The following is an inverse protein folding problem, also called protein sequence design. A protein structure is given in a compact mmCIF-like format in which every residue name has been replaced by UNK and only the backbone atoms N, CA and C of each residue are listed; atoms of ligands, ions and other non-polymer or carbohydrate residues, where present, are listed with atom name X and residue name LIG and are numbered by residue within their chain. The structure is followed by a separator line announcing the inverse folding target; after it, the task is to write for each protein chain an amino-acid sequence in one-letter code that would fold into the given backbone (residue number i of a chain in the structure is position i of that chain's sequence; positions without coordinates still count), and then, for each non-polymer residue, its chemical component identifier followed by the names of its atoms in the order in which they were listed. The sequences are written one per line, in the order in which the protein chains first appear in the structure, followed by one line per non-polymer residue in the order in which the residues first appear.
data_IF_052026220550
#
_entry.id   IF_052026220550
#
_cell.length_a   1.000
_cell.length_b   1.000
_cell.length_c   1.000
_cell.angle_alpha   90.00
_cell.angle_beta   90.00
_cell.angle_gamma   90.00
#
_symmetry.space_group_name_H-M   'P 1'
#
loop_
_entity.id
_entity.type
_entity.pdbx_description
1 polymer ?
#
# COMPACT_ATOMS: atom_id res chain seq x y z
N UNK A 1 -11.98 15.84 -23.89
CA UNK A 1 -11.00 16.58 -22.54
C UNK A 1 -11.22 15.94 -21.43
N UNK A 2 -10.64 15.38 -20.32
CA UNK A 2 -10.77 14.53 -19.41
C UNK A 2 -11.10 15.77 -18.19
N UNK A 3 -12.22 15.57 -17.16
CA UNK A 3 -12.16 16.80 -16.46
C UNK A 3 -11.45 16.42 -14.83
N UNK A 4 -9.46 16.85 -14.79
CA UNK A 4 -9.10 15.84 -13.60
C UNK A 4 -9.58 17.41 -12.52
N UNK A 5 -9.46 16.99 -11.08
CA UNK A 5 -9.80 17.73 -10.07
C UNK A 5 -8.39 17.38 -9.50
N UNK A 6 -8.10 18.15 -8.76
CA UNK A 6 -6.74 18.05 -7.62
C UNK A 6 -7.10 18.25 -6.36
N UNK A 7 -7.16 17.74 -5.39
CA UNK A 7 -7.45 17.91 -4.04
C UNK A 7 -6.24 17.82 -3.11
N UNK A 8 -6.15 19.08 -2.12
CA UNK A 8 -4.88 18.92 -1.47
C UNK A 8 -5.24 20.10 -0.44
N UNK A 9 -4.77 20.49 0.73
CA UNK A 9 -5.07 21.40 1.68
C UNK A 9 -3.56 22.44 1.59
N UNK A 10 -2.99 21.80 1.06
CA UNK A 10 -1.03 22.28 0.91
C UNK A 10 -1.26 23.16 -0.59
N UNK A 11 -1.28 24.20 -0.69
CA UNK A 11 -1.28 25.18 -1.93
C UNK A 11 -0.15 24.86 -2.71
N UNK A 12 1.08 24.49 -2.14
CA UNK A 12 2.24 24.14 -2.75
C UNK A 12 1.75 22.77 -3.41
N UNK A 13 1.66 22.05 -3.10
CA UNK A 13 1.34 20.43 -3.46
C UNK A 13 0.20 20.60 -4.64
N UNK A 14 -0.47 21.37 -4.37
CA UNK A 14 -1.28 21.50 -5.69
C UNK A 14 -1.17 22.05 -7.04
N UNK A 15 0.03 23.33 -6.83
CA UNK A 15 0.63 24.12 -7.75
C UNK A 15 1.29 22.78 -8.65
N UNK A 16 2.15 22.41 -7.69
CA UNK A 16 3.28 21.25 -8.16
C UNK A 16 2.59 20.09 -9.59
N UNK A 17 1.26 19.34 -8.38
CA UNK A 17 0.84 18.46 -9.04
C UNK A 17 0.23 19.28 -10.72
N UNK A 18 -0.61 20.41 -10.87
CA UNK A 18 -1.19 20.84 -11.58
C UNK A 18 -0.23 21.36 -12.67
N UNK A 19 1.37 21.27 -12.46
CA UNK A 19 2.17 21.93 -13.23
C UNK A 19 2.73 20.95 -14.03
N UNK A 20 2.42 19.64 -13.01
CA UNK A 20 3.11 18.02 -13.57
C UNK A 20 2.35 17.90 -14.74
N UNK A 21 0.72 17.99 -14.56
CA UNK A 21 -0.24 17.46 -15.42
C UNK A 21 0.11 18.44 -16.37
N UNK A 22 -0.31 20.11 -16.14
CA UNK A 22 -0.80 20.59 -17.58
C UNK A 22 0.81 20.37 -18.09
N UNK A 23 1.93 20.64 -18.17
CA UNK A 23 3.01 20.29 -18.89
C UNK A 23 3.17 18.74 -19.90
N UNK A 24 2.32 17.54 -19.20
CA UNK A 24 2.48 16.20 -19.42
C UNK A 24 1.12 16.16 -20.56
N UNK A 25 0.12 16.77 -20.33
CA UNK A 25 -1.32 16.36 -20.65
C UNK A 25 -2.18 17.37 -20.93
N UNK A 26 -1.60 18.43 -21.67
CA UNK A 26 -1.86 19.64 -21.91
C UNK A 26 -2.97 19.90 -23.01
N UNK A 27 -3.38 18.89 -23.94
CA UNK A 27 -4.38 18.75 -24.94
C UNK A 27 -5.53 18.00 -24.73
N UNK A 28 -5.46 17.14 -23.69
CA UNK A 28 -5.88 16.34 -22.75
C UNK A 28 -6.57 16.36 -21.90
N UNK A 29 -6.47 17.21 -21.44
CA UNK A 29 -7.00 17.07 -19.58
C UNK A 29 -7.39 18.75 -19.31
N UNK A 30 -8.38 19.22 -19.03
CA UNK A 30 -8.79 20.09 -17.79
C UNK A 30 -8.42 20.08 -16.74
N UNK A 31 -7.69 21.32 -15.88
CA UNK A 31 -8.10 21.04 -14.47
C UNK A 31 -8.38 22.54 -13.55
N UNK A 32 -8.96 21.42 -12.54
CA UNK A 32 -9.86 22.20 -11.90
C UNK A 32 -9.10 21.95 -10.11
N UNK A 33 -9.25 23.25 -9.03
CA UNK A 33 -8.72 22.37 -8.22
C UNK A 33 -9.13 22.85 -6.72
N UNK A 34 -9.16 22.20 -5.45
CA UNK A 34 -9.66 21.46 -4.38
C UNK A 34 -8.84 21.94 -3.12
N UNK A 35 -9.35 23.04 -2.17
CA UNK A 35 -8.50 23.24 -1.33
C UNK A 35 -8.56 22.10 0.10
N UNK A 36 -9.67 21.48 0.22
CA UNK A 36 -9.98 20.73 1.05
C UNK A 36 -10.97 19.37 1.07
N UNK A 37 -11.35 18.23 1.33
CA UNK A 37 -12.09 17.41 1.10
C UNK A 37 -13.69 17.51 0.66
N UNK A 38 -14.29 18.24 1.53
CA UNK A 38 -16.05 19.34 1.46
C UNK A 38 -15.77 19.87 0.50
N UNK A 39 -14.65 20.43 -0.50
CA UNK A 39 -14.96 21.49 -1.62
C UNK A 39 -14.61 20.33 -2.46
N UNK A 40 -13.68 19.45 -2.29
CA UNK A 40 -13.53 18.41 -3.54
C UNK A 40 -14.67 17.45 -3.83
N UNK A 41 -15.58 17.44 -2.99
CA UNK A 41 -16.80 16.45 -3.18
C UNK A 41 -17.76 17.29 -3.77
N UNK A 42 -17.63 18.33 -3.15
CA UNK A 42 -18.87 19.66 -3.89
C UNK A 42 -18.76 19.90 -5.48
N UNK A 43 -16.85 20.30 -5.85
CA UNK A 43 -16.27 20.43 -7.08
C UNK A 43 -16.49 19.57 -7.91
N UNK A 44 -16.32 18.53 -7.31
CA UNK A 44 -15.94 16.85 -8.54
C UNK A 44 -17.50 16.86 -8.64
N UNK A 45 -18.92 17.17 -8.22
CA UNK A 45 -20.28 16.87 -8.31
C UNK A 45 -20.56 17.68 -9.16
N UNK A 46 -20.15 19.30 -8.65
CA UNK A 46 -20.89 20.16 -9.83
C UNK A 46 -20.62 20.25 -11.72
N UNK A 47 -18.71 20.38 -11.21
CA UNK A 47 -17.94 20.02 -12.02
C UNK A 47 -18.24 18.41 -13.31
N UNK A 48 -18.85 18.18 -12.84
CA UNK A 48 -18.85 16.48 -13.55
C UNK A 48 -16.96 16.00 -13.46
N UNK A 49 -16.38 15.82 -12.35
CA UNK A 49 -14.91 15.38 -12.83
C UNK A 49 -15.21 14.11 -12.94
N UNK A 50 -14.21 13.77 -13.72
CA UNK A 50 -14.12 12.46 -14.75
C UNK A 50 -12.91 11.92 -13.95
N UNK A 51 -11.92 12.75 -13.36
CA UNK A 51 -10.61 12.00 -13.17
C UNK A 51 -10.41 12.70 -11.48
N UNK A 52 -10.06 12.31 -10.18
CA UNK A 52 -10.02 13.36 -9.24
C UNK A 52 -8.34 12.95 -8.59
N UNK A 53 -7.36 13.70 -8.29
CA UNK A 53 -5.89 13.29 -8.09
C UNK A 53 -6.42 13.64 -6.43
N UNK A 54 -6.43 13.13 -5.71
CA UNK A 54 -7.04 13.47 -3.74
C UNK A 54 -5.98 13.17 -2.93
N UNK A 55 -5.63 14.23 -1.92
CA UNK A 55 -4.62 14.11 -0.98
C UNK A 55 -5.88 13.31 0.36
N UNK A 56 -5.13 12.40 1.12
CA UNK A 56 -6.09 11.82 1.61
C UNK A 56 -6.09 12.65 3.41
N UNK A 57 -5.02 13.66 3.91
CA UNK A 57 -5.19 14.12 5.38
C UNK A 57 -5.47 15.71 5.08
N UNK A 58 -6.91 15.87 4.24
CA UNK A 58 -7.17 17.49 4.47
C UNK A 58 -8.26 17.44 5.83
N UNK A 59 -7.75 18.73 6.18
CA UNK A 59 -8.30 19.43 7.68
C UNK A 59 -10.46 19.20 7.52
N UNK A 60 -11.00 18.67 8.21
CA UNK A 60 -12.39 18.70 8.53
C UNK A 60 -12.75 17.29 8.06
N UNK A 61 -12.86 17.25 6.42
CA UNK A 61 -12.98 16.10 5.67
C UNK A 61 -11.92 15.68 4.99
N UNK A 62 -11.68 14.64 5.39
CA UNK A 62 -10.61 13.51 4.50
C UNK A 62 -11.11 13.08 3.61
N UNK A 63 -9.60 13.05 2.71
CA UNK A 63 -10.19 12.30 1.38
C UNK A 63 -10.46 10.76 1.33
N UNK A 64 -10.70 10.09 1.87
CA UNK A 64 -11.26 8.97 1.69
C UNK A 64 -13.15 9.14 1.99
N UNK A 65 -13.07 9.95 3.06
CA UNK A 65 -14.76 10.48 2.84
C UNK A 65 -14.98 11.30 2.14
N UNK A 66 -14.32 11.87 1.48
CA UNK A 66 -14.51 12.81 0.13
C UNK A 66 -14.69 12.20 -0.66
N UNK A 67 -14.23 11.18 -1.10
CA UNK A 67 -13.99 9.88 -2.31
C UNK A 67 -15.29 8.93 -1.88
N UNK A 68 -15.68 8.22 -1.08
CA UNK A 68 -17.21 7.88 -0.95
C UNK A 68 -18.06 8.85 -0.86
N UNK A 69 -18.11 10.12 -0.75
CA UNK A 69 -19.55 11.05 -1.12
C UNK A 69 -19.48 10.97 -2.61
N UNK A 70 -18.31 11.52 -3.26
CA UNK A 70 -18.19 11.68 -4.73
C UNK A 70 -18.35 10.17 -5.31
N UNK A 71 -18.23 8.96 -5.60
CA UNK A 71 -18.63 8.21 -5.70
C UNK A 71 -20.01 7.54 -5.87
N UNK A 72 -20.74 8.01 -4.59
CA UNK A 72 -21.91 7.61 -4.12
C UNK A 72 -22.85 8.44 -5.26
N UNK A 73 -22.72 9.47 -5.89
CA UNK A 73 -22.95 10.43 -6.52
C UNK A 73 -22.67 10.24 -7.87
N UNK A 74 -21.72 9.96 -8.06
CA UNK A 74 -20.86 9.83 -9.30
C UNK A 74 -20.16 8.77 -9.56
N UNK A 75 -20.22 7.19 -9.80
CA UNK A 75 -19.72 6.17 -9.95
C UNK A 75 -18.66 5.84 -10.64
N UNK A 76 -19.10 6.64 -11.94
CA UNK A 76 -17.96 6.36 -13.08
C UNK A 76 -17.01 6.89 -13.15
N UNK A 77 -16.69 7.90 -11.88
CA UNK A 77 -15.53 8.85 -11.24
C UNK A 77 -14.59 8.50 -10.63
N UNK A 78 -13.00 8.52 -11.04
CA UNK A 78 -11.81 8.07 -11.31
C UNK A 78 -10.94 8.60 -10.31
N UNK A 79 -10.78 7.97 -9.02
CA UNK A 79 -9.96 8.57 -7.99
C UNK A 79 -8.47 7.45 -7.68
N UNK A 80 -7.54 8.70 -7.96
CA UNK A 80 -6.32 8.00 -7.55
C UNK A 80 -5.65 9.02 -6.02
N UNK A 81 -5.40 8.24 -5.17
CA UNK A 81 -5.15 9.03 -3.80
C UNK A 81 -3.71 9.20 -3.84
N UNK A 82 -3.30 10.71 -3.23
CA UNK A 82 -1.77 10.95 -3.82
C UNK A 82 -1.75 11.41 -1.72
N UNK A 83 -0.43 10.97 -1.07
CA UNK A 83 -0.21 11.13 0.74
C UNK A 83 1.10 10.98 0.88
N UNK A 84 1.19 12.55 1.80
CA UNK A 84 2.56 12.34 2.39
C UNK A 84 2.84 10.45 3.20
N UNK A 85 1.72 10.02 3.84
CA UNK A 85 1.72 8.78 4.94
C UNK A 85 1.76 7.70 4.02
N UNK A 86 2.96 6.61 3.94
CA UNK A 86 2.75 5.25 3.60
C UNK A 86 2.03 4.57 4.73
N UNK A 87 0.89 5.18 5.43
CA UNK A 87 -0.21 4.14 6.15
C UNK A 87 -1.08 3.72 5.43
N UNK A 88 -0.29 1.78 5.99
CA UNK A 88 -1.11 0.81 5.23
C UNK A 88 -2.99 1.16 5.35
N UNK A 89 -3.49 1.73 6.15
CA UNK A 89 -4.66 1.72 6.60
C UNK A 89 -5.45 2.20 5.40
N UNK A 90 -4.88 3.57 5.11
CA UNK A 90 -5.47 4.55 3.84
C UNK A 90 -5.13 3.82 2.40
N UNK A 91 -4.32 2.56 2.17
CA UNK A 91 -3.84 2.23 0.95
C UNK A 91 -5.05 1.38 0.60
N UNK A 92 -5.33 0.49 2.22
CA UNK A 92 -6.57 -0.37 2.09
C UNK A 92 -7.80 0.47 1.52
N UNK A 93 -8.23 1.17 2.36
CA UNK A 93 -9.68 2.02 2.31
C UNK A 93 -9.84 2.78 0.48
N UNK A 94 -8.66 2.72 0.24
CA UNK A 94 -8.92 3.56 -1.31
C UNK A 94 -9.00 2.13 -1.99
N UNK A 95 -8.28 1.05 -2.23
CA UNK A 95 -8.43 -0.41 -2.93
C UNK A 95 -10.48 -0.15 -2.38
N UNK A 96 -10.89 -0.60 -1.48
CA UNK A 96 -12.13 -0.59 -1.07
C UNK A 96 -13.29 0.14 -2.08
N UNK A 97 -12.74 1.39 -1.70
CA UNK A 97 -13.58 2.57 -2.76
C UNK A 97 -13.38 2.21 -4.22
N UNK A 98 -12.40 1.44 -4.74
CA UNK A 98 -12.37 1.60 -6.21
C UNK A 98 -11.46 2.29 -7.03
N UNK A 99 -10.31 2.68 -6.00
CA UNK A 99 -9.63 3.88 -6.34
C UNK A 99 -8.73 3.16 -7.76
N UNK A 100 -8.14 3.83 -8.98
CA UNK A 100 -7.95 3.56 -9.56
C UNK A 100 -6.08 3.35 -9.38
N UNK A 101 -5.55 4.06 -8.62
CA UNK A 101 -4.25 4.05 -8.28
C UNK A 101 -3.94 4.82 -6.53
N UNK A 102 -2.63 4.67 -6.27
CA UNK A 102 -2.53 5.46 -4.72
C UNK A 102 -1.06 5.81 -5.08
N UNK A 103 -0.56 6.72 -5.19
CA UNK A 103 0.41 7.71 -5.01
C UNK A 103 0.83 7.95 -3.74
N UNK A 104 3.00 7.94 -3.19
CA UNK A 104 2.83 8.57 -2.39
C UNK A 104 3.82 10.03 -2.69
N UNK A 105 3.46 10.86 -1.40
CA UNK A 105 4.64 11.96 -1.57
C UNK A 105 5.92 11.95 -0.85
N UNK A 106 7.47 12.37 -1.78
CA UNK A 106 7.35 14.03 -2.78
C UNK A 106 7.13 12.28 -4.30
N UNK A 107 5.65 13.53 -4.94
CA UNK A 107 5.54 12.43 -6.05
C UNK A 107 6.19 12.56 -7.00
N UNK A 108 6.72 10.98 -7.91
CA UNK A 108 7.48 10.56 -9.13
C UNK A 108 6.45 11.50 -10.43
N UNK A 109 7.07 12.60 -11.26
CA UNK A 109 6.30 12.88 -11.80
C UNK A 109 5.76 11.57 -13.30
N UNK A 110 6.38 10.66 -13.36
CA UNK A 110 6.38 9.71 -14.33
C UNK A 110 5.21 8.46 -13.39
N UNK A 111 5.48 8.51 -12.18
CA UNK A 111 4.28 7.31 -11.55
C UNK A 111 2.79 8.61 -11.50
N UNK A 112 2.97 9.62 -12.03
CA UNK A 112 1.70 10.32 -11.70
C UNK A 112 1.20 10.17 -13.28
N UNK A 113 2.22 10.43 -14.29
CA UNK A 113 1.90 10.29 -15.88
C UNK A 113 1.36 8.57 -15.75
N UNK A 114 1.69 7.55 -15.02
CA UNK A 114 1.23 6.39 -15.85
C UNK A 114 -0.03 5.98 -15.10
N UNK A 115 -0.08 6.76 -13.86
CA UNK A 115 -1.65 6.45 -12.86
C UNK A 115 -2.49 7.15 -13.38
N UNK A 116 -2.11 8.73 -14.08
CA UNK A 116 -2.87 9.27 -14.85
C UNK A 116 -3.80 8.44 -16.41
N UNK A 117 -2.67 7.91 -17.06
CA UNK A 117 -2.83 6.93 -18.18
C UNK A 117 -3.95 6.20 -18.26
N UNK A 118 -3.59 5.41 -17.24
CA UNK A 118 -4.13 4.34 -16.79
C UNK A 118 -6.04 4.21 -16.65
N UNK A 119 -6.06 5.94 -15.21
CA UNK A 119 -7.24 6.20 -15.40
C UNK A 119 -8.38 6.69 -16.78
N UNK A 120 -7.48 7.74 -17.25
CA UNK A 120 -8.59 7.88 -18.82
C UNK A 120 -8.16 6.84 -19.80
N UNK A 121 -8.02 5.85 -19.93
CA UNK A 121 -7.76 4.43 -20.42
C UNK A 121 -9.40 3.93 -19.78
N UNK A 122 -9.44 4.02 -18.80
CA UNK A 122 -10.53 3.28 -17.86
C UNK A 122 -12.26 4.11 -18.18
N UNK A 123 -11.65 5.21 -17.95
CA UNK A 123 -12.53 6.44 -18.53
C UNK A 123 -13.03 5.84 -20.29
N UNK A 124 -12.61 6.31 -20.77
CA UNK A 124 -12.67 6.37 -22.49
C UNK A 124 -13.16 4.67 -22.61
N UNK A 125 -13.16 3.83 -21.87
CA UNK A 125 -13.72 2.18 -21.90
C UNK A 125 -14.78 2.57 -21.41
N UNK A 126 -15.09 3.23 -20.05
CA UNK A 126 -16.51 2.90 -19.37
C UNK A 126 -17.51 4.07 -20.57
N UNK A 127 -17.09 5.23 -20.98
CA UNK A 127 -17.85 6.00 -22.13
C UNK A 127 -18.45 4.97 -23.54
N UNK A 128 -17.02 4.64 -24.16
CA UNK A 128 -17.34 4.06 -25.11
C UNK A 128 -18.55 2.33 -24.94
N UNK A 129 -18.52 1.65 -23.31
CA UNK A 129 -19.57 0.88 -23.44
C UNK A 129 -20.72 1.40 -23.05
N UNK A 130 -20.73 2.38 -22.63
CA UNK A 130 -22.13 3.29 -21.98
C UNK A 130 -22.88 3.77 -23.67
N UNK A 131 -22.29 4.38 -24.59
CA UNK A 131 -22.27 4.59 -26.38
C UNK A 131 -22.93 2.97 -26.84
N UNK A 132 -22.63 2.03 -26.73
CA UNK A 132 -22.72 0.61 -27.06
C UNK A 132 -24.15 0.19 -26.35
N UNK A 133 -25.06 0.66 -25.17
CA UNK A 133 -26.09 0.29 -24.97
C UNK A 133 -27.40 1.00 -25.15
N UNK A 134 -28.05 -0.54 -25.68
CA UNK A 134 -29.93 0.56 -26.37
C UNK A 134 -29.95 0.82 -25.03
N UNK A 135 -31.24 2.30 -24.96
CA UNK A 135 -31.52 2.93 -23.92
C UNK A 135 -32.71 2.36 -23.43
N UNK A 136 -32.71 1.99 -22.04
CA UNK A 136 -33.27 1.84 -21.08
C UNK A 136 -34.47 0.79 -20.56
N UNK A 137 -35.30 0.15 -19.92
CA UNK A 137 -34.52 0.41 -18.05
C UNK A 137 -34.31 -0.53 -17.39
N UNK A 138 -33.76 -0.38 -15.82
CA UNK A 138 -33.63 -1.09 -14.98
C UNK A 138 -34.42 -2.26 -14.40
N UNK A 139 -34.16 -2.82 -12.76
CA UNK A 139 -32.79 -3.08 -12.46
C UNK A 139 -32.79 -4.97 -12.35
N UNK A 140 -31.74 -6.01 -12.56
CA UNK A 140 -31.79 -7.09 -11.48
C UNK A 140 -30.45 -7.47 -11.34
N UNK A 141 -29.87 -8.07 -10.08
CA UNK A 141 -28.71 -8.06 -9.64
C UNK A 141 -28.00 -9.48 -10.49
N UNK A 142 -26.34 -9.26 -10.33
CA UNK A 142 -25.41 -9.99 -10.43
C UNK A 142 -25.68 -11.45 -11.16
N UNK A 143 -25.25 -11.12 -12.09
CA UNK A 143 -24.00 -12.58 -12.12
C UNK A 143 -22.31 -11.70 -12.48
N UNK A 144 -21.18 -12.33 -11.76
CA UNK A 144 -19.69 -12.58 -12.39
C UNK A 144 -19.89 -13.27 -13.23
N UNK A 145 -18.95 -12.22 -14.27
CA UNK A 145 -18.15 -13.13 -15.20
C UNK A 145 -16.85 -12.52 -15.90
N UNK A 146 -15.65 -12.86 -15.17
CA UNK A 146 -14.35 -13.44 -15.73
C UNK A 146 -13.52 -12.93 -16.91
N UNK A 147 -13.74 -11.36 -16.54
CA UNK A 147 -12.61 -10.79 -16.78
C UNK A 147 -11.61 -9.81 -15.90
N UNK A 148 -12.05 -9.70 -14.48
CA UNK A 148 -11.19 -9.54 -13.47
C UNK A 148 -10.14 -10.54 -12.75
N UNK A 149 -9.85 -11.48 -13.19
CA UNK A 149 -8.78 -12.56 -12.25
C UNK A 149 -7.40 -11.57 -12.70
N UNK A 150 -6.93 -10.79 -13.65
CA UNK A 150 -5.73 -10.75 -13.99
C UNK A 150 -5.24 -9.02 -13.08
N UNK A 151 -6.39 -8.43 -13.22
CA UNK A 151 -6.37 -7.13 -12.22
C UNK A 151 -6.31 -7.26 -10.89
N UNK A 152 -6.96 -8.38 -10.09
CA UNK A 152 -7.50 -8.70 -8.74
C UNK A 152 -6.44 -9.02 -8.18
N UNK A 153 -5.39 -10.09 -8.93
CA UNK A 153 -4.45 -10.73 -8.65
C UNK A 153 -2.91 -9.55 -8.70
N UNK A 154 -2.99 -8.91 -9.12
CA UNK A 154 -2.16 -7.97 -8.87
C UNK A 154 -2.54 -6.65 -8.31
N UNK A 155 -3.80 -6.18 -7.62
CA UNK A 155 -3.59 -5.78 -6.41
C UNK A 155 -3.75 -6.15 -4.61
N UNK A 156 -4.33 -7.32 -5.04
CA UNK A 156 -3.89 -8.42 -3.69
C UNK A 156 -2.33 -8.68 -3.87
N UNK A 157 -1.27 -8.51 -4.63
CA UNK A 157 0.24 -8.84 -4.70
C UNK A 157 0.61 -7.46 -4.13
N UNK A 158 0.02 -6.69 -4.23
CA UNK A 158 0.50 -5.47 -4.11
C UNK A 158 -0.04 -4.86 -2.24
N UNK A 159 -0.76 -4.87 -1.57
CA UNK A 159 -0.89 -5.26 -0.43
C UNK A 159 -0.17 -6.39 0.33
N UNK A 160 0.08 -7.80 -0.27
CA UNK A 160 1.07 -8.55 0.67
C UNK A 160 2.38 -8.15 0.51
N UNK A 161 2.58 -7.33 -0.31
CA UNK A 161 4.23 -6.46 -0.24
C UNK A 161 4.15 -5.95 0.41
N UNK A 162 3.32 -4.63 0.75
CA UNK A 162 3.17 -4.08 1.90
C UNK A 162 3.14 -4.53 3.12
N UNK A 163 2.51 -5.36 3.48
CA UNK A 163 2.43 -6.39 4.46
C UNK A 163 4.34 -7.06 5.01
N UNK A 164 4.73 -7.47 3.63
CA UNK A 164 6.13 -7.69 4.25
C UNK A 164 6.78 -6.81 4.39
N UNK A 165 6.52 -5.56 3.37
CA UNK A 165 7.20 -4.09 4.12
C UNK A 165 7.49 -4.02 5.56
N UNK A 166 6.48 -3.42 6.02
CA UNK A 166 5.52 -3.85 7.34
C UNK A 166 6.55 -4.48 8.07
N UNK A 167 6.68 -5.62 8.07
CA UNK A 167 7.30 -6.75 8.60
C UNK A 167 8.53 -6.48 9.24
N UNK A 168 9.22 -6.30 7.94
CA UNK A 168 10.81 -5.73 7.78
C UNK A 168 10.88 -4.49 8.33
N UNK A 169 10.17 -3.87 8.66
CA UNK A 169 10.40 -2.56 8.94
C UNK A 169 9.74 -2.48 10.94
N UNK A 170 9.57 -3.62 10.99
CA UNK A 170 8.77 -3.23 12.75
C UNK A 170 8.83 -5.27 13.45
N UNK A 171 9.71 -5.93 12.43
CA UNK A 171 9.89 -7.79 13.25
C UNK A 171 10.25 -7.49 14.82
N UNK A 172 10.91 -6.11 15.32
CA UNK A 172 11.19 -6.40 16.90
C UNK A 172 10.55 -6.12 17.53
N UNK A 173 9.58 -6.15 17.57
CA UNK A 173 7.78 -5.50 18.13
C UNK A 173 7.08 -6.36 17.82
N UNK A 174 5.94 -6.71 19.20
CA UNK A 174 4.88 -7.81 19.45
C UNK A 174 3.89 -7.47 18.06
N UNK A 175 4.56 -8.42 16.97
CA UNK A 175 3.72 -8.43 15.61
C UNK A 175 3.37 -10.00 15.66
N UNK A 176 2.14 -9.50 15.77
CA UNK A 176 0.75 -10.86 15.56
C UNK A 176 0.21 -10.74 14.24
N UNK A 177 -0.56 -11.87 13.79
CA UNK A 177 -1.34 -11.97 12.35
C UNK A 177 -2.76 -10.84 12.95
N UNK A 178 -3.05 -11.25 14.08
CA UNK A 178 -4.47 -10.28 14.77
C UNK A 178 -3.62 -8.96 14.41
N UNK A 179 -2.86 -8.92 14.99
CA UNK A 179 -2.57 -6.94 15.30
C UNK A 179 -2.33 -6.69 13.98
N UNK A 180 -1.95 -7.41 13.20
CA UNK A 180 -1.89 -6.30 11.84
C UNK A 180 -3.14 -7.00 10.86
N UNK A 181 -4.13 -7.71 11.04
CA UNK A 181 -4.89 -7.76 10.43
C UNK A 181 -6.48 -6.41 10.98
N UNK A 182 -5.74 -6.60 12.12
CA UNK A 182 -6.83 -5.13 13.21
C UNK A 182 -6.24 -3.86 12.16
N UNK A 183 -5.09 -3.82 11.95
CA UNK A 183 -4.23 -2.54 11.28
C UNK A 183 -5.13 -2.32 9.99
N UNK A 184 -5.38 -3.64 9.25
CA UNK A 184 -5.89 -3.63 7.89
C UNK A 184 -7.31 -3.82 7.61
N UNK A 185 -8.14 -3.63 9.26
CA UNK A 185 -9.83 -4.34 9.13
C UNK A 185 -9.74 -4.87 7.67
N UNK A 186 -8.80 -6.56 8.32
CA UNK A 186 -9.27 -7.26 7.62
C UNK A 186 -9.54 -8.51 8.41
N UNK A 187 -10.01 -9.69 8.10
CA UNK A 187 -9.85 -10.96 8.77
C UNK A 187 -8.66 -11.77 8.81
N UNK A 188 -8.54 -12.15 10.06
CA UNK A 188 -6.98 -12.73 9.86
C UNK A 188 -6.77 -14.51 9.16
N UNK A 189 -7.97 -14.47 8.99
CA UNK A 189 -8.06 -16.16 7.98
C UNK A 189 -7.80 -15.27 6.61
N UNK A 190 -8.44 -14.55 6.04
CA UNK A 190 -8.03 -14.08 4.84
C UNK A 190 -6.92 -13.58 4.91
N UNK A 191 -6.04 -13.09 5.33
CA UNK A 191 -4.70 -12.32 5.84
C UNK A 191 -3.79 -13.53 5.63
N UNK A 192 -4.07 -14.78 6.44
CA UNK A 192 -3.19 -15.69 6.22
C UNK A 192 -3.38 -16.69 4.66
N UNK A 193 -4.55 -16.67 4.15
CA UNK A 193 -4.76 -17.51 3.39
C UNK A 193 -3.49 -16.66 1.92
N UNK A 194 -4.19 -15.03 1.85
CA UNK A 194 -3.44 -14.38 1.05
C UNK A 194 -2.00 -14.44 1.22
N UNK A 195 -1.26 -13.79 2.62
CA UNK A 195 0.23 -13.55 2.73
C UNK A 195 0.71 -15.22 2.31
N UNK A 196 0.13 -16.09 2.64
CA UNK A 196 0.71 -17.69 1.86
C UNK A 196 0.59 -17.94 0.66
N UNK A 197 -0.36 -16.98 -0.66
CA UNK A 197 -0.32 -17.24 -1.88
C UNK A 197 0.72 -16.42 -2.14
N UNK A 198 0.78 -15.17 -1.92
CA UNK A 198 1.81 -14.28 -2.64
C UNK A 198 3.53 -14.89 -2.10
N UNK A 199 3.52 -14.87 -0.48
CA UNK A 199 4.87 -14.63 0.01
C UNK A 199 5.57 -16.16 0.12
N UNK A 200 4.65 -17.35 -0.18
CA UNK A 200 5.08 -18.73 -0.30
C UNK A 200 5.55 -19.30 1.11
N UNK A 201 5.25 -18.37 1.82
CA UNK A 201 5.19 -19.11 3.56
C UNK A 201 4.21 -18.33 4.07
N UNK A 202 4.10 -18.59 5.51
CA UNK A 202 3.29 -18.28 6.27
C UNK A 202 3.44 -17.15 6.92
N UNK A 203 2.86 -16.88 7.86
CA UNK A 203 3.25 -15.06 8.50
C UNK A 203 4.24 -15.32 9.60
N UNK A 204 3.88 -16.09 10.28
CA UNK A 204 4.58 -16.63 11.36
C UNK A 204 6.29 -17.23 10.94
N UNK A 205 6.47 -17.49 10.15
CA UNK A 205 7.84 -18.02 9.58
C UNK A 205 8.36 -17.10 8.88
N UNK A 206 7.64 -16.60 8.29
CA UNK A 206 8.41 -14.83 7.66
C UNK A 206 8.71 -14.04 8.53
N UNK A 207 8.08 -13.92 9.58
CA UNK A 207 8.59 -13.00 11.07
C UNK A 207 9.89 -13.48 11.61
N UNK A 208 9.57 -15.31 11.71
CA UNK A 208 11.01 -15.41 12.52
C UNK A 208 12.11 -15.54 11.35
N UNK A 209 12.05 -15.72 10.28
CA UNK A 209 13.01 -15.32 8.97
C UNK A 209 13.96 -14.03 9.18
N UNK A 210 12.83 -13.00 9.21
CA UNK A 210 13.14 -11.70 9.61
C UNK A 210 13.93 -11.94 10.71
N UNK A 211 13.94 -12.04 11.81
CA UNK A 211 14.17 -12.30 13.33
C UNK A 211 15.24 -12.91 12.92
N UNK A 212 15.42 -13.88 12.71
CA UNK A 212 16.69 -14.74 12.82
C UNK A 212 17.85 -14.75 11.73
N UNK A 213 17.52 -13.85 10.42
CA UNK A 213 18.59 -13.04 9.69
C UNK A 213 19.12 -11.59 10.26
N UNK A 214 18.22 -10.84 11.30
CA UNK A 214 18.48 -9.75 11.74
C UNK A 214 19.48 -10.44 13.02
N UNK A 215 19.17 -11.41 13.73
CA UNK A 215 19.77 -11.96 14.93
C UNK A 215 21.28 -12.27 14.55
N UNK A 216 21.71 -12.94 12.79
CA UNK A 216 22.96 -13.28 12.24
C UNK A 216 23.82 -12.23 12.58
N UNK A 217 23.36 -11.11 12.18
CA UNK A 217 24.41 -9.63 12.05
C UNK A 217 24.64 -9.14 13.33
N UNK A 218 23.66 -9.18 14.00
CA UNK A 218 23.81 -9.02 15.76
C UNK A 218 25.22 -9.68 15.94
N UNK A 219 25.20 -10.93 15.95
CA UNK A 219 25.54 -11.31 16.55
C UNK A 219 27.11 -11.98 16.09
N UNK A 220 27.81 -11.08 14.67
CA UNK A 220 29.25 -10.48 14.61
C UNK A 220 29.67 -9.59 15.79
N UNK A 221 28.61 -8.87 16.57
CA UNK A 221 29.36 -7.74 17.08
C UNK A 221 30.04 -8.25 18.67
N UNK A 222 31.05 -8.31 18.74
CA UNK A 222 31.60 -9.07 20.30
C UNK A 222 31.20 -8.97 21.34
N UNK A 223 30.96 -7.38 21.33
CA UNK A 223 29.91 -6.39 22.61
C UNK A 223 28.52 -6.87 22.54
N UNK A 224 27.90 -7.89 22.28
CA UNK A 224 26.34 -8.04 22.05
C UNK A 224 26.67 -9.47 22.77
N UNK A 225 25.79 -10.10 23.63
CA UNK A 225 25.57 -10.89 24.22
C UNK A 225 24.26 -11.52 23.21
N UNK A 226 24.23 -12.96 23.69
CA UNK A 226 22.82 -13.89 23.27
C UNK A 226 21.54 -13.44 23.76
N UNK A 227 21.80 -13.13 24.87
CA UNK A 227 20.33 -12.50 25.22
C UNK A 227 20.14 -11.10 24.87
N UNK A 228 20.81 -10.41 24.59
CA UNK A 228 20.87 -8.66 23.72
C UNK A 228 20.32 -9.07 23.24
N UNK A 229 20.93 -10.29 21.87
CA UNK A 229 20.66 -9.90 20.40
C UNK A 229 19.33 -10.64 20.46
N UNK A 230 19.03 -11.46 21.45
CA UNK A 230 17.33 -12.36 21.59
C UNK A 230 16.11 -10.68 21.74
N UNK A 231 16.63 -10.17 22.38
CA UNK A 231 15.55 -8.73 23.22
C UNK A 231 15.83 -7.75 21.59
N UNK A 232 16.58 -7.28 21.03
CA UNK A 232 16.95 -6.57 20.04
C UNK A 232 15.50 -7.21 18.97
N UNK A 233 16.08 -8.05 18.91
CA UNK A 233 15.11 -8.62 17.65
C UNK A 233 13.78 -9.21 17.51
N UNK A 234 13.35 -9.11 18.97
CA UNK A 234 11.81 -9.19 19.67
C UNK A 234 11.26 -10.46 20.05
N UNK A 235 12.47 -11.19 20.61
CA UNK A 235 11.84 -12.21 21.60
C UNK A 235 12.49 -11.75 22.76
N UNK A 236 11.35 -12.44 23.66
CA UNK A 236 11.45 -11.79 25.30
C UNK A 236 11.95 -13.31 25.48
N UNK A 237 11.52 -14.14 25.29
CA UNK A 237 12.56 -15.61 25.91
C UNK A 237 13.64 -15.63 25.33
N UNK A 238 14.88 -15.97 25.89
CA UNK A 238 16.23 -15.96 25.49
C UNK A 238 15.99 -17.43 25.13
N UNK A 239 15.55 -18.65 25.84
CA UNK A 239 15.88 -19.69 25.85
C UNK A 239 14.93 -20.76 24.49
N UNK A 240 13.68 -19.44 24.43
CA UNK A 240 13.35 -19.74 23.06
C UNK A 240 13.73 -19.12 22.06
N UNK A 241 14.41 -18.70 21.80
CA UNK A 241 15.14 -17.58 20.93
C UNK A 241 16.07 -18.55 20.21
N UNK A 242 16.94 -19.24 21.44
CA UNK A 242 18.28 -19.89 21.16
C UNK A 242 17.66 -21.25 20.27
N UNK A 243 16.72 -21.85 20.75
CA UNK A 243 16.20 -23.16 19.95
C UNK A 243 15.67 -22.96 18.74
N UNK A 244 14.83 -21.38 18.58
CA UNK A 244 14.19 -21.62 17.49
C UNK A 244 15.48 -21.11 16.53
N UNK A 245 16.25 -20.01 16.69
CA UNK A 245 17.45 -20.03 16.06
C UNK A 245 18.61 -21.07 15.89
N UNK A 246 18.87 -22.78 16.51
CA UNK A 246 19.12 -23.28 16.07
C UNK A 246 18.05 -24.17 15.06
N UNK A 247 16.77 -24.15 15.29
CA UNK A 247 16.19 -25.07 13.95
C UNK A 247 16.21 -24.31 12.51
N UNK A 248 16.67 -23.01 12.68
CA UNK A 248 16.59 -22.38 11.56
C UNK A 248 18.24 -22.06 10.66
N UNK A 249 19.21 -22.11 11.88
CA UNK A 249 20.75 -22.72 11.26
C UNK A 249 21.08 -23.09 11.52
N UNK A 250 20.80 -25.00 11.73
CA UNK A 250 21.86 -25.73 12.36
C UNK A 250 22.47 -25.68 13.78
N UNK A 251 22.63 -24.52 14.65
CA UNK A 251 23.11 -24.02 15.46
C UNK A 251 23.10 -23.30 16.39
N UNK A 252 23.84 -23.23 18.02
CA UNK A 252 23.16 -22.17 18.48
C UNK A 252 23.42 -20.71 18.52
N UNK A 253 22.88 -19.49 18.98
CA UNK A 253 23.30 -18.47 18.56
C UNK A 253 25.01 -18.09 19.28
N UNK A 254 25.30 -19.00 20.33
CA UNK A 254 27.13 -18.62 20.89
C UNK A 254 28.07 -19.51 20.30
N UNK A 255 26.94 -20.57 19.38
CA UNK A 255 28.05 -21.25 18.46
C UNK A 255 28.37 -20.77 17.11
N UNK A 256 27.26 -19.93 16.88
CA UNK A 256 26.89 -19.08 15.54
C UNK A 256 28.14 -17.70 15.56
N UNK A 257 28.10 -17.06 16.83
CA UNK A 257 29.13 -16.09 17.15
C UNK A 257 30.48 -16.44 17.20
N UNK A 258 30.51 -18.05 17.73
CA UNK A 258 31.94 -18.32 17.95
C UNK A 258 32.73 -18.85 16.44
N UNK A 259 32.17 -19.17 15.48
CA UNK A 259 32.18 -19.55 14.02
C UNK A 259 32.39 -17.91 13.37
N UNK A 260 31.55 -16.99 13.40
CA UNK A 260 31.19 -15.83 13.06
C UNK A 260 33.12 -14.94 13.58
N UNK A 261 33.66 -14.92 14.52
CA UNK A 261 34.34 -14.49 14.87
C UNK A 261 35.38 -14.91 14.44
N UNK A 262 35.71 -16.64 14.49
CA UNK A 262 36.89 -17.10 13.75
C UNK A 262 37.25 -16.79 12.21
N UNK A 263 35.98 -16.59 12.15
CA UNK A 263 35.93 -16.33 10.14
C UNK A 263 36.62 -14.95 10.30
N UNK A 264 36.13 -14.26 11.09
CA UNK A 264 36.31 -12.87 10.87
C UNK A 264 38.02 -12.12 11.22
N UNK A 265 38.43 -13.31 11.87
CA UNK A 265 39.89 -13.24 12.80
C UNK A 265 41.04 -14.14 11.56
N UNK A 266 40.09 -14.79 10.85
CA UNK A 266 40.70 -15.96 9.41
C UNK A 266 41.26 -14.95 8.54
N UNK A 267 39.77 -13.81 7.83
CA UNK A 267 39.94 -12.75 6.64
C UNK A 267 40.75 -11.25 7.30
N UNK A 268 41.28 -11.23 8.50
CA UNK A 268 42.11 -10.30 8.67
C UNK A 268 43.91 -10.63 8.37
N UNK A 269 44.05 -11.70 8.71
CA UNK A 269 45.70 -12.54 8.09
C UNK A 269 45.65 -12.22 6.81
#
# INVERSE_FOLDING_TARGET
MIRLLIADDEALERETLADIVARRFEHEVTIETAENGRKAADTAVLWGADLILMDIEMPGMNGLDAARAVLEQRPECKVIFVTAYSLFQYAHEAMHLGACDYLLKPVNPDEVEASIRKAIRQIEAGRRLAELAPVEPEPEADPESDAAEAGENDRNALVMAHVRKYMEDNYMFDLSLDSVSEILHISPAYLSAQFKKYQKMNFLDCLTELRINAAKELLTDPFRSAAEVASMVGYEDSSYFARTFKKRTGMTPTQYRREAAKAAREARL
#
